data_IF_868147574517
#
_entry.id   IF_868147574517
#
_cell.length_a   1.000
_cell.length_b   1.000
_cell.length_c   1.000
_cell.angle_alpha   90.00
_cell.angle_beta   90.00
_cell.angle_gamma   90.00
#
_symmetry.space_group_name_H-M   'P 1'
#
loop_
_entity.id
_entity.type
_entity.pdbx_description
1 polymer ?
#
# COMPACT_ATOMS: atom_id res chain seq x y z
N UNK A 1 19.26 -66.84 37.10
CA UNK A 1 21.14 -66.46 37.33
C UNK A 1 21.23 -66.17 36.02
N UNK A 2 21.06 -64.76 35.86
CA UNK A 2 20.85 -63.31 36.82
C UNK A 2 21.82 -62.96 37.46
N UNK A 3 22.74 -61.87 36.76
CA UNK A 3 24.02 -61.18 37.10
C UNK A 3 24.12 -60.61 35.51
N UNK A 4 24.12 -59.22 35.13
CA UNK A 4 24.04 -57.88 35.74
C UNK A 4 25.16 -57.63 36.94
N UNK A 5 26.25 -56.51 36.24
CA UNK A 5 26.33 -55.14 35.71
C UNK A 5 27.20 -55.08 34.65
N UNK A 6 27.48 -54.04 33.77
CA UNK A 6 27.32 -52.86 33.40
C UNK A 6 27.26 -52.46 31.95
N UNK A 7 27.67 -50.98 31.71
CA UNK A 7 26.95 -49.27 32.14
C UNK A 7 27.35 -48.38 31.37
N UNK A 8 27.76 -48.21 29.73
CA UNK A 8 28.19 -47.21 29.22
C UNK A 8 27.74 -47.23 28.12
N UNK A 9 27.18 -46.00 27.39
CA UNK A 9 27.46 -44.73 28.02
C UNK A 9 27.90 -43.24 27.13
N UNK A 10 27.54 -43.51 25.90
CA UNK A 10 27.42 -41.74 25.27
C UNK A 10 26.27 -41.39 24.04
N UNK A 11 26.17 -40.13 24.33
CA UNK A 11 25.30 -39.43 23.52
C UNK A 11 23.90 -39.66 22.86
N UNK A 12 22.87 -38.52 23.16
CA UNK A 12 22.04 -37.90 22.05
C UNK A 12 22.07 -37.89 20.60
N UNK A 13 21.03 -37.96 19.90
CA UNK A 13 21.01 -37.76 18.59
C UNK A 13 19.40 -37.37 18.65
N UNK A 14 18.59 -36.34 18.94
CA UNK A 14 17.15 -36.21 18.26
C UNK A 14 17.04 -35.53 17.23
N UNK A 15 16.18 -36.41 16.32
CA UNK A 15 15.65 -35.85 15.63
C UNK A 15 14.46 -34.59 15.36
N UNK A 16 14.83 -33.39 15.87
CA UNK A 16 14.11 -32.47 16.08
C UNK A 16 13.86 -31.80 14.64
N UNK A 17 13.25 -31.23 14.24
CA UNK A 17 12.90 -30.42 13.24
C UNK A 17 12.43 -31.20 11.79
N UNK A 18 11.36 -31.94 12.27
CA UNK A 18 10.70 -32.20 10.31
C UNK A 18 9.35 -31.72 11.24
N UNK A 19 9.00 -30.55 11.71
CA UNK A 19 7.95 -29.73 11.07
C UNK A 19 7.90 -29.00 10.00
N UNK A 20 7.32 -29.77 9.02
CA UNK A 20 7.32 -29.32 7.43
C UNK A 20 5.63 -28.36 7.93
N UNK A 21 5.94 -27.61 8.47
CA UNK A 21 4.72 -26.49 8.06
C UNK A 21 4.53 -26.62 6.78
N UNK A 22 3.85 -27.37 6.10
CA UNK A 22 2.79 -26.62 4.92
C UNK A 22 2.58 -25.51 4.97
N UNK A 23 3.18 -24.59 5.13
CA UNK A 23 2.73 -23.23 4.80
C UNK A 23 1.88 -23.02 3.89
N UNK A 24 0.46 -22.29 4.11
CA UNK A 24 -0.74 -22.54 3.16
C UNK A 24 -0.27 -21.51 2.36
N UNK A 25 0.52 -21.91 0.82
CA UNK A 25 1.02 -21.35 -0.11
C UNK A 25 -0.20 -20.46 -1.16
N UNK A 26 -0.37 -20.09 -0.13
CA UNK A 26 -1.21 -18.47 -0.41
C UNK A 26 -0.86 -17.74 -1.26
N UNK A 27 -1.13 -18.05 -2.77
CA UNK A 27 -0.60 -17.51 -3.79
C UNK A 27 -0.21 -16.18 -3.94
N UNK A 28 0.88 -15.20 -3.82
CA UNK A 28 1.69 -14.17 -3.52
C UNK A 28 1.97 -14.00 -4.92
N UNK A 29 1.40 -12.87 -5.14
CA UNK A 29 1.46 -12.08 -7.23
C UNK A 29 2.85 -11.15 -7.12
N UNK A 30 3.50 -11.16 -5.79
CA UNK A 30 4.80 -10.39 -5.85
C UNK A 30 5.76 -11.04 -4.93
N UNK A 31 6.83 -11.55 -5.40
CA UNK A 31 8.09 -12.72 -4.39
C UNK A 31 8.60 -11.13 -3.38
N UNK A 32 8.65 -11.97 -2.10
CA UNK A 32 9.43 -10.70 -1.19
C UNK A 32 10.89 -10.44 -1.29
N UNK A 33 11.44 -11.20 -2.76
CA UNK A 33 12.92 -10.77 -3.02
C UNK A 33 12.64 -9.59 -3.80
N UNK A 34 11.70 -9.99 -5.50
CA UNK A 34 11.94 -8.99 -5.77
C UNK A 34 11.29 -7.73 -5.79
N UNK A 35 10.48 -7.82 -4.71
CA UNK A 35 9.84 -6.34 -3.63
C UNK A 35 11.17 -5.97 -2.96
N UNK A 36 11.82 -6.25 -2.38
CA UNK A 36 13.05 -5.78 -1.74
C UNK A 36 13.76 -4.96 -2.69
N UNK A 37 14.57 -5.72 -3.36
CA UNK A 37 14.74 -4.79 -4.72
C UNK A 37 14.41 -3.98 -5.76
N UNK A 38 13.50 -4.03 -5.26
CA UNK A 38 12.75 -2.96 -6.26
C UNK A 38 12.52 -1.70 -5.25
N UNK A 39 12.23 -1.67 -4.37
CA UNK A 39 12.46 -0.70 -3.27
C UNK A 39 13.69 -0.16 -2.93
N UNK A 40 14.79 -0.52 -3.44
CA UNK A 40 16.03 -0.23 -2.91
C UNK A 40 17.26 0.67 -4.42
N UNK A 41 16.19 0.68 -5.37
CA UNK A 41 16.26 0.95 -6.70
C UNK A 41 16.08 2.13 -6.75
N UNK A 42 14.46 2.84 -5.73
CA UNK A 42 14.05 3.83 -5.36
C UNK A 42 14.76 4.28 -4.26
N UNK A 43 15.32 3.99 -3.62
CA UNK A 43 15.70 4.75 -2.59
C UNK A 43 16.89 4.13 -1.87
N UNK A 44 17.56 5.08 -1.07
CA UNK A 44 19.52 4.99 -0.42
C UNK A 44 18.81 4.41 0.93
N UNK A 45 17.36 4.17 1.16
CA UNK A 45 17.06 3.51 2.38
C UNK A 45 17.02 1.92 3.09
N UNK A 46 17.20 1.34 4.01
CA UNK A 46 17.16 0.25 3.93
C UNK A 46 15.79 -0.35 4.59
N UNK A 47 15.14 -1.24 3.89
CA UNK A 47 14.01 -1.97 3.76
C UNK A 47 13.91 -2.88 4.52
N UNK A 48 13.21 -2.72 5.58
CA UNK A 48 13.18 -3.85 7.26
C UNK A 48 11.77 -4.76 6.57
N UNK A 49 11.82 -5.73 7.49
CA UNK A 49 11.41 -6.74 7.59
C UNK A 49 9.70 -6.51 6.94
N UNK A 50 9.09 -5.62 8.20
CA UNK A 50 7.49 -5.57 8.95
C UNK A 50 7.76 -4.45 7.70
N UNK A 51 8.29 -3.55 7.02
CA UNK A 51 7.83 -2.72 5.57
C UNK A 51 7.49 -3.41 4.71
N UNK A 52 8.60 -4.09 4.37
CA UNK A 52 8.18 -5.24 3.03
C UNK A 52 6.90 -5.88 2.89
N UNK A 53 6.38 -6.80 4.71
CA UNK A 53 5.70 -7.73 4.31
C UNK A 53 4.07 -6.66 4.58
N UNK A 54 3.92 -5.25 5.04
CA UNK A 54 2.99 -4.70 5.22
C UNK A 54 2.87 -3.87 3.33
N UNK A 55 3.80 -4.14 2.84
CA UNK A 55 3.79 -3.28 1.65
C UNK A 55 3.25 -4.46 0.97
N UNK A 56 3.60 -5.66 0.81
CA UNK A 56 3.28 -6.83 0.48
C UNK A 56 1.29 -6.66 0.00
N UNK A 57 0.92 -7.20 1.82
CA UNK A 57 -0.34 -6.98 2.29
C UNK A 57 -1.32 -5.90 1.64
N UNK A 58 -0.92 -4.84 1.23
CA UNK A 58 -0.88 -3.44 1.08
C UNK A 58 -1.24 -3.56 -0.54
N UNK A 59 -0.19 -4.16 -1.10
CA UNK A 59 -0.12 -4.42 -2.73
C UNK A 59 -1.42 -5.02 -3.61
N UNK A 60 -1.21 -6.92 -2.47
CA UNK A 60 -1.98 -7.89 -2.93
C UNK A 60 -3.79 -7.08 -2.52
N UNK A 61 -4.22 -6.52 -1.44
CA UNK A 61 -5.19 -5.61 -1.29
C UNK A 61 -5.83 -4.98 -2.33
N UNK A 62 -4.68 -4.13 -3.46
CA UNK A 62 -4.97 -2.71 -4.05
C UNK A 62 -4.97 -3.89 -5.31
N UNK A 63 -4.54 -5.02 -6.00
CA UNK A 63 -4.70 -5.42 -6.82
C UNK A 63 -5.73 -6.48 -6.88
N UNK A 64 -6.92 -7.07 -5.71
CA UNK A 64 -7.94 -7.24 -5.56
C UNK A 64 -9.34 -6.33 -5.85
N UNK A 65 -8.64 -5.09 -5.51
CA UNK A 65 -9.92 -3.51 -5.10
C UNK A 65 -9.11 -3.14 -6.55
N UNK A 66 -8.15 -2.88 -7.40
CA UNK A 66 -8.69 -2.69 -8.90
C UNK A 66 -9.00 -4.04 -9.77
N UNK A 67 -8.91 -4.99 -9.61
CA UNK A 67 -9.70 -6.59 -9.99
C UNK A 67 -10.94 -6.01 -10.39
N UNK A 68 -11.97 -5.90 -9.06
CA UNK A 68 -13.20 -5.85 -8.64
C UNK A 68 -13.71 -4.80 -9.47
N UNK A 69 -12.89 -3.36 -9.66
CA UNK A 69 -13.10 -2.32 -10.22
C UNK A 69 -13.17 -2.15 -11.34
N UNK A 70 -12.37 -2.92 -11.65
CA UNK A 70 -11.96 -3.36 -13.46
C UNK A 70 -13.27 -4.24 -14.17
N UNK A 71 -13.74 -5.09 -13.25
CA UNK A 71 -14.70 -6.70 -13.64
C UNK A 71 -16.05 -5.41 -13.83
N UNK A 72 -16.19 -4.40 -12.81
CA UNK A 72 -17.45 -3.79 -12.76
C UNK A 72 -17.59 -3.10 -13.97
N UNK A 73 -16.55 -1.96 -14.46
CA UNK A 73 -16.54 -1.19 -15.66
C UNK A 73 -16.94 -2.41 -16.91
N UNK A 74 -16.24 -3.37 -17.32
CA UNK A 74 -16.57 -4.50 -17.79
C UNK A 74 -18.53 -5.15 -17.93
N UNK A 75 -18.54 -5.26 -17.04
CA UNK A 75 -20.19 -5.47 -16.64
C UNK A 75 -20.74 -4.35 -16.82
N UNK A 76 -20.53 -3.18 -16.29
CA UNK A 76 -21.40 -1.81 -16.62
C UNK A 76 -21.47 -2.20 -18.58
N UNK A 77 -20.29 -1.76 -19.20
CA UNK A 77 -20.03 -2.35 -20.60
C UNK A 77 -21.07 -3.38 -21.30
N UNK A 78 -21.39 -4.23 -20.89
CA UNK A 78 -22.31 -5.92 -21.21
C UNK A 78 -21.49 -6.91 -21.40
N UNK A 79 -20.02 -6.78 -21.08
CA UNK A 79 -19.22 -7.91 -21.65
C UNK A 79 -18.56 -9.17 -20.13
N UNK A 80 -18.13 -10.04 -20.95
CA UNK A 80 -17.51 -10.84 -19.73
C UNK A 80 -15.95 -11.49 -19.79
N UNK A 81 -15.62 -10.25 -20.76
CA UNK A 81 -13.95 -10.04 -20.77
C UNK A 81 -13.69 -8.63 -20.04
N UNK A 82 -12.82 -8.98 -18.96
CA UNK A 82 -12.26 -7.45 -18.69
C UNK A 82 -10.91 -7.05 -19.70
N UNK A 83 -11.09 -5.78 -20.07
CA UNK A 83 -9.80 -5.32 -21.04
C UNK A 83 -9.12 -4.12 -20.32
N UNK A 84 -7.87 -4.25 -20.64
CA UNK A 84 -6.51 -2.77 -19.96
C UNK A 84 -7.45 -1.66 -20.24
N UNK A 85 -8.20 -1.11 -21.16
CA UNK A 85 -8.96 0.06 -20.96
C UNK A 85 -9.50 0.23 -19.51
N UNK A 86 -10.29 -1.11 -19.07
CA UNK A 86 -11.10 -0.96 -17.56
C UNK A 86 -10.34 -1.18 -16.50
N UNK A 87 -8.76 -1.71 -16.58
CA UNK A 87 -7.67 -1.85 -15.58
C UNK A 87 -7.59 -0.34 -15.54
N UNK A 88 -7.37 0.46 -16.63
CA UNK A 88 -6.94 2.20 -16.54
C UNK A 88 -7.92 2.82 -16.16
N UNK A 89 -9.28 2.74 -16.25
CA UNK A 89 -10.32 2.93 -15.61
C UNK A 89 -11.22 3.33 -14.35
N UNK A 90 -10.13 2.04 -13.87
CA UNK A 90 -10.21 1.33 -12.19
C UNK A 90 -9.24 2.08 -11.67
N UNK A 91 -7.49 2.04 -12.23
CA UNK A 91 -6.81 3.16 -11.38
C UNK A 91 -7.29 4.44 -11.56
N UNK A 92 -7.24 5.22 -12.40
CA UNK A 92 -8.11 6.52 -12.64
C UNK A 92 -9.20 6.91 -11.27
N UNK A 93 -10.19 5.36 -11.22
CA UNK A 93 -10.86 5.54 -10.22
C UNK A 93 -10.54 6.21 -8.77
N UNK A 94 -9.44 4.91 -8.76
CA UNK A 94 -8.83 5.01 -7.04
C UNK A 94 -8.02 6.88 -7.17
N UNK A 95 -7.25 6.87 -8.04
CA UNK A 95 -6.77 8.53 -7.73
C UNK A 95 -8.15 9.62 -7.43
N UNK A 96 -9.33 8.93 -8.35
CA UNK A 96 -9.74 10.36 -7.92
C UNK A 96 -9.76 11.04 -7.12
N UNK A 97 -10.24 10.24 -5.71
CA UNK A 97 -10.32 11.03 -4.36
C UNK A 97 -8.92 11.87 -3.98
N UNK A 98 -7.76 11.83 -4.15
CA UNK A 98 -6.57 12.41 -3.92
C UNK A 98 -6.65 13.93 -5.27
N UNK A 99 -7.18 13.51 -6.59
CA UNK A 99 -7.32 14.82 -7.27
C UNK A 99 -8.43 15.49 -7.08
N UNK A 100 -9.16 15.26 -6.45
CA UNK A 100 -10.28 16.27 -5.79
C UNK A 100 -10.22 16.77 -5.00
N UNK A 101 -9.06 16.69 -4.07
CA UNK A 101 -8.62 17.26 -2.65
C UNK A 101 -7.65 17.90 -3.55
N UNK A 102 -7.04 17.81 -4.07
CA UNK A 102 -5.83 18.92 -4.96
C UNK A 102 -6.80 20.00 -5.66
N UNK A 103 -7.60 19.49 -6.54
CA UNK A 103 -8.61 20.72 -6.70
C UNK A 103 -9.54 21.62 -5.44
N UNK A 104 -10.00 21.01 -4.66
CA UNK A 104 -10.43 21.36 -3.51
C UNK A 104 -9.70 22.50 -2.86
N UNK A 105 -8.30 22.29 -2.65
CA UNK A 105 -7.10 22.98 -2.03
C UNK A 105 -7.19 24.53 -2.83
N UNK A 106 -6.79 24.07 -4.02
CA UNK A 106 -6.47 24.86 -5.11
C UNK A 106 -7.89 25.67 -5.21
N UNK A 107 -8.78 25.52 -4.92
CA UNK A 107 -9.88 26.39 -4.65
C UNK A 107 -10.37 27.74 -3.31
N UNK A 108 -10.02 26.85 -2.51
CA UNK A 108 -9.29 27.62 -1.59
C UNK A 108 -8.37 28.42 -1.36
N UNK A 109 -7.54 28.43 -1.98
CA UNK A 109 -6.27 29.39 -2.26
C UNK A 109 -6.85 30.24 -3.31
N UNK A 110 -7.37 29.83 -4.29
CA UNK A 110 -8.14 31.26 -5.38
C UNK A 110 -9.20 32.00 -4.45
N UNK A 111 -10.22 31.32 -3.65
CA UNK A 111 -10.96 31.92 -2.64
C UNK A 111 -9.98 32.95 -1.77
N UNK A 112 -8.56 32.51 -1.00
CA UNK A 112 -8.00 33.45 -0.29
C UNK A 112 -7.50 34.53 -0.73
N UNK A 113 -6.98 34.51 -1.88
CA UNK A 113 -6.23 35.29 -2.74
C UNK A 113 -7.32 36.50 -3.51
N UNK A 114 -8.56 36.18 -3.47
CA UNK A 114 -9.67 36.70 -4.18
C UNK A 114 -10.18 38.14 -2.95
N UNK A 115 -10.08 36.65 -1.02
CA UNK A 115 -10.30 37.62 -0.45
C UNK A 115 -9.28 38.92 0.57
N UNK A 116 -8.13 38.87 -0.05
CA UNK A 116 -7.32 39.53 -0.11
C UNK A 116 -7.06 40.79 -1.02
N UNK A 117 -7.46 40.31 -2.09
CA UNK A 117 -7.75 41.81 -3.25
C UNK A 117 -8.97 42.74 -2.98
N UNK A 118 -10.31 41.86 -2.21
CA UNK A 118 -11.34 42.67 -1.63
C UNK A 118 -11.06 43.38 -0.50
N UNK A 119 -10.08 42.56 0.63
CA UNK A 119 -9.49 43.30 1.42
C UNK A 119 -8.83 44.38 1.38
N UNK A 120 -8.02 44.62 0.45
CA UNK A 120 -6.52 45.58 -0.49
C UNK A 120 -7.86 46.67 -0.79
N UNK A 121 -8.46 46.64 -1.78
CA UNK A 121 -9.38 47.32 -2.32
C UNK A 121 -10.53 47.70 -1.29
N UNK A 122 -10.81 47.69 -0.43
CA UNK A 122 -11.64 48.33 0.53
C UNK A 122 -11.63 49.30 1.35
N UNK A 123 -12.93 50.68 0.57
CA UNK A 123 -12.21 51.76 0.91
C UNK A 123 -12.23 51.98 2.63
N UNK A 124 -12.85 50.90 3.68
CA UNK A 124 -12.46 50.65 5.19
C UNK A 124 -10.97 50.58 5.57
N UNK A 125 -9.93 50.20 4.98
CA UNK A 125 -8.89 49.27 5.07
C UNK A 125 -7.53 50.98 5.74
N UNK A 126 -7.81 52.00 5.46
CA UNK A 126 -7.07 53.01 5.25
C UNK A 126 -7.96 54.31 5.62
N UNK A 127 -7.99 54.46 7.45
CA UNK A 127 -8.53 55.72 8.03
C UNK A 127 -8.81 54.96 9.35
N UNK A 128 -7.54 54.61 9.83
CA UNK A 128 -7.25 54.51 11.44
C UNK A 128 -5.53 54.75 12.06
N UNK A 129 -4.84 55.78 11.91
CA UNK A 129 -3.70 55.54 12.18
C UNK A 129 -3.31 56.90 12.37
N UNK A 130 -3.72 57.96 12.24
CA UNK A 130 -2.99 59.57 12.73
C UNK A 130 -3.66 60.23 13.45
N UNK A 131 -3.47 60.10 14.86
CA UNK A 131 -3.74 61.65 15.82
C UNK A 131 -2.87 61.05 17.42
#
# INVERSE_FOLDING_TARGET
MSQVETGEGEVESDPEDQDSDEEDESFQPIETTTLRDMLREESELQVGEDARDEMILKLNQLIIQMWASSVDVAKRDNRETVKARDVEDAYQQLLKPHNLLHQAISQVDEIQWRLEEVAGDSPFSTDIGEE
#
